data_IF_984022613857
#
_entry.id   IF_984022613857
#
_cell.length_a   1.000
_cell.length_b   1.000
_cell.length_c   1.000
_cell.angle_alpha   90.00
_cell.angle_beta   90.00
_cell.angle_gamma   90.00
#
_symmetry.space_group_name_H-M   'P 1'
#
loop_
_entity.id
_entity.type
_entity.pdbx_description
1 polymer ?
#
# COMPACT_ATOMS: atom_id res chain seq x y z
N UNK A 1 -5.95 18.03 -3.61
CA UNK A 1 -5.92 17.79 -2.17
C UNK A 1 -4.94 17.09 -1.65
N UNK A 2 -4.36 17.20 -0.12
CA UNK A 2 -3.29 16.25 0.36
C UNK A 2 -4.01 15.42 1.35
N UNK A 3 -4.82 14.35 1.02
CA UNK A 3 -5.67 13.54 1.41
C UNK A 3 -4.54 12.75 2.48
N UNK A 4 -5.07 12.26 3.53
CA UNK A 4 -4.08 11.69 4.49
C UNK A 4 -2.25 11.83 4.34
N UNK A 5 -2.02 13.14 4.02
CA UNK A 5 -1.04 13.30 4.36
C UNK A 5 0.26 13.42 5.47
N UNK A 6 -1.43 13.56 6.80
CA UNK A 6 -0.51 13.36 8.16
C UNK A 6 0.22 11.70 8.41
N UNK A 7 -0.30 10.87 7.48
CA UNK A 7 0.57 9.66 7.60
C UNK A 7 2.11 9.55 7.17
N UNK A 8 2.41 10.61 6.75
CA UNK A 8 4.17 10.71 6.15
C UNK A 8 4.71 11.47 7.67
N UNK A 9 3.83 11.71 8.71
CA UNK A 9 4.53 11.91 10.23
C UNK A 9 5.24 10.13 10.78
N UNK A 10 4.08 9.50 10.23
CA UNK A 10 4.32 8.13 11.30
C UNK A 10 5.73 7.35 10.63
N UNK A 11 7.03 8.27 10.32
CA UNK A 11 8.34 7.67 9.69
C UNK A 11 8.58 6.60 10.06
N UNK A 12 8.75 6.12 11.74
CA UNK A 12 9.05 5.09 12.63
C UNK A 12 8.37 4.06 12.90
N UNK A 13 7.21 4.62 12.57
CA UNK A 13 5.98 3.14 12.54
C UNK A 13 6.23 2.60 11.18
N UNK A 14 6.36 3.24 9.77
CA UNK A 14 6.56 2.78 8.98
C UNK A 14 7.95 2.15 8.44
N UNK A 15 8.46 2.57 9.21
CA UNK A 15 10.43 2.51 8.83
C UNK A 15 10.53 0.88 9.79
N UNK A 16 9.91 1.12 11.02
CA UNK A 16 10.35 -0.68 11.80
C UNK A 16 9.06 -1.59 11.21
N UNK A 17 8.33 -1.62 9.88
CA UNK A 17 7.48 -2.02 9.23
C UNK A 17 8.24 -2.75 7.82
N UNK A 18 9.58 -2.09 7.44
CA UNK A 18 9.93 -2.86 6.06
C UNK A 18 9.44 -1.28 5.43
N UNK A 19 8.60 -0.24 5.56
CA UNK A 19 8.07 0.69 4.68
C UNK A 19 9.23 1.76 4.62
N UNK A 20 9.50 2.35 3.22
CA UNK A 20 10.28 3.49 2.74
C UNK A 20 9.24 4.22 2.02
N UNK A 21 10.07 5.80 1.97
CA UNK A 21 9.42 6.76 1.57
C UNK A 21 9.68 6.30 0.08
N UNK A 22 8.33 6.92 -0.93
CA UNK A 22 7.71 6.81 -2.22
C UNK A 22 7.42 7.67 -2.91
N UNK A 23 7.73 7.75 -4.14
CA UNK A 23 7.24 9.46 -4.81
C UNK A 23 7.09 9.38 -6.43
N UNK A 24 6.23 9.27 -7.02
CA UNK A 24 6.34 8.85 -9.08
C UNK A 24 5.09 9.52 -9.26
N UNK A 25 5.82 10.61 -10.04
CA UNK A 25 4.62 11.18 -11.00
C UNK A 25 3.69 11.99 -9.98
N UNK A 26 3.87 13.18 -9.17
CA UNK A 26 2.82 13.60 -8.40
C UNK A 26 2.18 12.71 -7.13
N UNK A 27 2.48 11.56 -7.38
CA UNK A 27 1.58 10.78 -6.26
C UNK A 27 3.17 11.00 -4.78
N UNK A 28 2.24 10.27 -3.82
CA UNK A 28 3.57 10.42 -2.79
C UNK A 28 2.51 8.88 -1.88
N UNK A 29 3.58 8.29 -1.12
CA UNK A 29 3.05 7.20 -0.13
C UNK A 29 4.53 6.98 0.89
N UNK A 30 3.93 5.45 0.80
CA UNK A 30 5.40 4.58 1.42
C UNK A 30 5.31 3.33 0.53
N UNK A 31 5.98 2.51 0.39
CA UNK A 31 6.61 1.12 -0.56
C UNK A 31 7.19 0.76 0.63
N UNK A 32 7.26 -1.15 0.25
CA UNK A 32 8.21 -1.72 0.65
C UNK A 32 8.11 -3.04 -0.22
N UNK A 33 8.85 -3.88 -0.23
CA UNK A 33 9.24 -4.87 -1.06
C UNK A 33 9.33 -6.39 0.22
N UNK A 34 7.97 -7.20 0.25
CA UNK A 34 8.32 -8.21 1.47
C UNK A 34 8.63 -9.94 0.46
N UNK A 35 9.54 -10.64 0.80
CA UNK A 35 9.80 -12.03 0.74
C UNK A 35 8.64 -12.77 1.23
N UNK A 36 8.11 -13.43 -0.02
CA UNK A 36 7.17 -14.47 0.73
C UNK A 36 8.03 -16.30 -0.07
N UNK A 37 7.93 -16.70 1.20
CA UNK A 37 8.57 -18.79 1.30
C UNK A 37 7.42 -19.17 1.29
N UNK A 38 7.10 -19.60 0.09
CA UNK A 38 5.50 -21.13 0.39
C UNK A 38 6.82 -22.52 0.92
N UNK A 39 6.53 -23.06 1.87
CA UNK A 39 7.29 -23.85 2.39
C UNK A 39 5.80 -25.20 2.71
N UNK A 40 6.89 -26.58 2.46
CA UNK A 40 6.23 -27.65 2.49
C UNK A 40 6.86 -28.61 3.46
N UNK A 41 6.63 -29.93 3.91
CA UNK A 41 6.87 -30.52 4.49
C UNK A 41 8.39 -30.83 3.96
N UNK A 42 8.84 -31.24 2.93
CA UNK A 42 9.99 -30.95 2.52
C UNK A 42 10.79 -30.05 1.94
N UNK A 43 10.60 -28.82 2.61
CA UNK A 43 11.16 -27.75 2.64
C UNK A 43 10.54 -26.69 1.58
N UNK A 44 11.23 -25.10 1.47
CA UNK A 44 10.96 -24.44 0.58
C UNK A 44 10.53 -24.43 -0.55
N UNK A 45 9.02 -24.07 -1.35
CA UNK A 45 8.76 -24.99 -2.60
C UNK A 45 8.50 -23.80 -3.62
N UNK A 46 8.83 -22.58 -2.72
CA UNK A 46 8.55 -21.45 -3.97
C UNK A 46 9.15 -19.97 -2.76
N UNK A 47 9.97 -18.93 -3.66
CA UNK A 47 10.04 -18.30 -3.17
C UNK A 47 9.67 -17.09 -4.34
N UNK A 48 9.41 -15.66 -3.68
CA UNK A 48 8.97 -14.57 -4.86
C UNK A 48 8.71 -13.28 -4.09
N UNK A 49 8.49 -12.29 -4.67
CA UNK A 49 8.35 -10.85 -3.88
C UNK A 49 7.13 -10.77 -4.04
N UNK A 50 6.68 -9.49 -2.78
CA UNK A 50 5.66 -8.49 -3.14
C UNK A 50 5.82 -7.41 -3.17
N UNK A 51 5.66 -6.38 -4.14
CA UNK A 51 5.74 -5.04 -3.54
C UNK A 51 4.10 -4.63 -2.93
N UNK A 52 4.28 -3.70 -1.70
CA UNK A 52 3.50 -3.18 -1.45
C UNK A 52 3.46 -1.80 -1.49
N UNK A 53 2.84 -0.74 -1.85
CA UNK A 53 2.48 0.48 -2.28
C UNK A 53 0.95 0.79 -1.62
N UNK A 54 1.05 2.13 -0.13
CA UNK A 54 0.42 2.88 0.56
C UNK A 54 0.60 3.94 -0.51
N UNK A 55 -0.41 4.80 -1.07
CA UNK A 55 -0.76 5.95 -1.36
C UNK A 55 -1.23 6.76 -0.95
N UNK A 56 -1.08 8.24 -0.15
CA UNK A 56 -1.87 9.26 0.06
C UNK A 56 -1.42 10.50 -0.47
N UNK A 57 -1.17 11.07 -1.27
CA UNK A 57 -1.11 12.26 -2.12
C UNK A 57 -1.26 11.04 -3.60
N UNK A 58 -2.10 11.61 -4.20
CA UNK A 58 -2.51 11.29 -5.24
C UNK A 58 -3.85 12.29 -5.94
N UNK A 59 -4.10 12.14 -6.97
CA UNK A 59 -5.04 12.75 -7.86
C UNK A 59 -6.27 12.04 -7.89
N UNK A 60 -6.77 11.26 -7.52
CA UNK A 60 -7.77 10.18 -7.61
C UNK A 60 -7.63 9.13 -8.64
N UNK A 61 -8.92 8.99 -9.48
CA UNK A 61 -8.92 8.45 -10.28
C UNK A 61 -7.85 8.43 -11.53
N UNK A 62 -7.48 9.15 -12.11
CA UNK A 62 -6.52 9.72 -13.17
C UNK A 62 -5.44 9.17 -12.87
N UNK A 63 -5.08 8.88 -11.39
CA UNK A 63 -3.63 8.41 -10.78
C UNK A 63 -3.48 7.04 -10.67
N UNK A 64 -4.87 6.05 -10.30
CA UNK A 64 -5.13 5.27 -10.21
C UNK A 64 -4.85 4.34 -11.81
N UNK A 65 -5.52 5.09 -12.60
CA UNK A 65 -5.79 4.77 -14.36
C UNK A 65 -4.46 4.46 -15.12
N UNK A 66 -3.26 5.99 -14.49
CA UNK A 66 -2.01 5.84 -15.24
C UNK A 66 -1.58 4.53 -14.61
N UNK A 67 -1.74 4.18 -13.02
CA UNK A 67 -1.00 2.97 -12.31
C UNK A 67 -1.48 1.64 -13.00
N UNK A 68 -2.91 1.73 -13.25
CA UNK A 68 -3.77 0.65 -14.01
C UNK A 68 -2.67 0.27 -15.03
N UNK A 69 -2.13 0.95 -16.29
CA UNK A 69 -2.64 1.33 -17.53
C UNK A 69 -0.67 0.90 -18.00
N UNK A 70 -0.13 2.12 -17.16
CA UNK A 70 1.35 2.15 -17.40
C UNK A 70 2.22 0.88 -16.14
N UNK A 71 2.14 0.67 -15.41
CA UNK A 71 2.79 -0.83 -14.80
C UNK A 71 3.43 -1.43 -15.37
N UNK A 72 4.51 -2.08 -14.83
CA UNK A 72 5.24 -3.08 -16.10
C UNK A 72 5.27 -4.52 -14.60
N UNK A 73 5.00 -5.82 -15.21
CA UNK A 73 5.98 -6.63 -14.14
C UNK A 73 7.17 -5.99 -14.24
N UNK A 74 7.78 -6.46 -12.76
CA UNK A 74 9.02 -6.60 -12.06
C UNK A 74 9.31 -7.45 -12.04
N UNK A 75 11.19 -7.55 -12.23
CA UNK A 75 11.40 -8.88 -11.99
C UNK A 75 11.08 -9.84 -10.60
N UNK A 76 11.01 -11.17 -10.76
CA UNK A 76 10.97 -11.91 -9.44
C UNK A 76 9.89 -10.98 -8.63
N UNK A 77 9.03 -10.54 -8.55
CA UNK A 77 8.03 -9.65 -8.05
C UNK A 77 6.66 -10.57 -8.55
N UNK A 78 5.97 -11.04 -8.00
CA UNK A 78 4.99 -12.19 -7.95
C UNK A 78 3.59 -11.14 -7.99
N UNK A 79 3.73 -10.25 -7.15
CA UNK A 79 2.55 -9.13 -6.62
C UNK A 79 3.05 -7.78 -6.55
N UNK A 80 2.20 -7.12 -7.10
CA UNK A 80 2.37 -5.19 -7.07
C UNK A 80 0.71 -4.83 -6.62
N UNK A 81 1.19 -4.63 -5.22
CA UNK A 81 -0.22 -4.00 -4.68
C UNK A 81 -0.29 -2.48 -4.19
N UNK A 82 -1.26 -1.70 -4.83
CA UNK A 82 -1.38 0.18 -4.51
C UNK A 82 -2.74 -0.08 -4.08
N UNK A 83 -2.64 0.44 -2.53
CA UNK A 83 -3.64 0.95 -1.63
C UNK A 83 -3.50 2.40 -1.80
N UNK A 84 -4.88 2.76 -2.41
CA UNK A 84 -4.67 4.16 -2.52
C UNK A 84 -6.27 4.44 -1.64
N UNK A 85 -5.91 5.76 -0.72
CA UNK A 85 -6.37 5.99 0.42
C UNK A 85 -7.46 7.31 0.08
N UNK A 86 -8.37 7.08 0.17
CA UNK A 86 -9.22 8.30 -0.21
C UNK A 86 -10.60 8.17 0.91
N UNK A 87 -11.16 9.42 1.27
CA UNK A 87 -12.33 9.61 1.71
C UNK A 87 -13.28 8.74 1.86
N UNK A 88 -13.99 8.93 0.91
CA UNK A 88 -15.15 8.15 -0.18
C UNK A 88 -14.57 7.06 -0.72
N UNK A 89 -13.53 6.30 -0.30
CA UNK A 89 -13.45 5.21 -1.39
C UNK A 89 -14.36 3.98 -1.36
N UNK A 90 -14.41 3.70 -2.88
CA UNK A 90 -15.23 2.60 -2.93
C UNK A 90 -14.80 1.24 -2.53
N UNK A 91 -15.80 0.17 -1.27
CA UNK A 91 -14.97 -0.80 -1.12
C UNK A 91 -14.82 -2.07 -2.37
N UNK A 92 -13.55 -1.64 -3.14
CA UNK A 92 -13.30 -2.37 -4.07
C UNK A 92 -11.64 -2.43 -4.52
N UNK A 93 -11.75 -3.36 -5.46
CA UNK A 93 -10.09 -4.17 -5.71
C UNK A 93 -10.22 -3.67 -7.34
N UNK A 94 -9.77 -3.60 -8.05
CA UNK A 94 -9.34 -4.13 -9.49
C UNK A 94 -7.65 -4.98 -9.96
N UNK A 95 -7.32 -5.60 -10.41
CA UNK A 95 -6.24 -6.75 -10.49
C UNK A 95 -6.42 -6.94 -12.06
N UNK A 96 -4.91 -6.96 -12.43
CA UNK A 96 -4.79 -7.44 -13.89
C UNK A 96 -3.79 -8.59 -13.68
N UNK A 97 -3.04 -9.35 -14.46
CA UNK A 97 -1.97 -10.14 -14.62
C UNK A 97 -1.41 -9.36 -15.48
N UNK A 98 -0.25 -9.91 -15.65
CA UNK A 98 1.26 -9.31 -16.84
C UNK A 98 1.75 -10.76 -17.28
N UNK A 99 1.21 -10.75 -18.81
CA UNK A 99 1.74 -12.39 -19.33
C UNK A 99 1.06 -13.44 -19.17
N UNK A 100 -0.23 -13.27 -18.87
CA UNK A 100 -1.06 -13.95 -18.34
C UNK A 100 -1.21 -14.85 -16.90
N UNK A 101 -0.60 -14.07 -16.46
CA UNK A 101 -0.13 -14.32 -14.45
C UNK A 101 1.63 -15.16 -14.56
N UNK A 102 2.13 -15.32 -15.73
CA UNK A 102 3.80 -15.79 -16.02
C UNK A 102 4.42 -14.60 -15.21
N UNK A 103 4.12 -12.93 -15.26
CA UNK A 103 5.05 -12.29 -14.97
C UNK A 103 4.80 -11.69 -13.51
N UNK A 104 3.25 -11.97 -12.98
CA UNK A 104 2.99 -11.72 -11.53
C UNK A 104 1.82 -11.01 -12.07
N UNK A 105 1.00 -10.15 -10.81
CA UNK A 105 -0.01 -9.17 -10.70
C UNK A 105 -0.08 -7.79 -10.34
N UNK A 106 -0.91 -7.22 -10.68
CA UNK A 106 -0.89 -5.73 -10.73
C UNK A 106 -2.33 -5.46 -9.62
N UNK A 107 -2.30 -5.44 -8.21
CA UNK A 107 -3.70 -4.97 -7.63
C UNK A 107 -3.51 -3.90 -7.33
N UNK A 108 -4.60 -3.20 -7.61
CA UNK A 108 -5.29 -1.54 -7.02
C UNK A 108 -6.14 -1.80 -6.02
N UNK A 109 -6.25 -1.21 -4.88
CA UNK A 109 -7.45 -1.08 -4.05
C UNK A 109 -7.70 0.31 -3.52
N UNK A 110 -8.91 0.95 -3.24
CA UNK A 110 -8.74 1.98 -2.53
C UNK A 110 -9.19 1.86 -1.04
N UNK A 111 -9.56 2.84 -0.60
CA UNK A 111 -9.23 2.21 1.38
C UNK A 111 -9.64 3.87 1.87
N UNK A 112 -10.55 3.93 2.34
CA UNK A 112 -10.78 5.18 3.26
C UNK A 112 -10.64 4.49 4.97
N UNK A 113 -10.23 5.47 5.80
CA UNK A 113 -9.95 5.21 7.12
C UNK A 113 -11.41 4.35 8.09
N UNK A 114 -12.32 3.90 7.54
CA UNK A 114 -13.44 4.16 8.22
C UNK A 114 -13.95 2.90 7.74
N UNK A 115 -13.48 2.18 6.32
CA UNK A 115 -14.28 1.57 5.01
C UNK A 115 -13.97 0.01 5.37
N UNK A 116 -14.76 -0.93 4.89
CA UNK A 116 -14.49 -2.23 5.10
C UNK A 116 -13.47 -2.31 3.98
N UNK A 117 -12.28 -3.63 4.34
CA UNK A 117 -10.95 -3.60 3.68
C UNK A 117 -11.81 -4.83 2.49
N UNK A 118 -10.76 -4.39 1.43
CA UNK A 118 -10.87 -5.58 0.33
C UNK A 118 -10.36 -6.45 0.58
N UNK A 119 -10.48 -7.68 0.70
CA UNK A 119 -10.08 -8.98 0.87
C UNK A 119 -8.25 -9.33 0.68
N UNK A 120 -8.00 -8.56 -0.36
CA UNK A 120 -6.87 -9.04 -0.44
C UNK A 120 -5.63 -8.04 0.05
N UNK A 121 -6.22 -7.17 0.65
CA UNK A 121 -5.10 -5.98 1.57
C UNK A 121 -5.93 -6.08 2.71
N UNK A 122 -6.58 -6.74 3.50
CA UNK A 122 -7.00 -6.44 5.40
C UNK A 122 -5.65 -6.01 5.78
N UNK A 123 -4.51 -6.73 5.63
CA UNK A 123 -3.32 -6.87 5.94
C UNK A 123 -3.00 -5.45 6.14
N UNK A 124 -2.71 -4.90 4.91
CA UNK A 124 -2.45 -2.98 4.63
C UNK A 124 -3.22 -2.18 5.16
N UNK A 125 -4.65 -2.83 4.97
CA UNK A 125 -5.39 -1.77 6.20
C UNK A 125 -5.37 -1.79 7.35
N UNK A 126 -5.25 -3.03 8.15
CA UNK A 126 -4.41 -2.62 9.68
C UNK A 126 -3.79 -1.85 9.58
N UNK A 127 -1.78 -2.33 9.12
CA UNK A 127 -1.47 -1.66 9.27
C UNK A 127 -1.52 0.51 8.88
N UNK A 128 -2.66 0.77 7.70
CA UNK A 128 -3.36 2.13 8.05
C UNK A 128 -3.56 2.73 8.87
N UNK A 129 -4.30 1.67 9.46
CA UNK A 129 -5.37 1.94 10.70
C UNK A 129 -4.62 2.22 11.97
N UNK A 130 -3.84 1.22 12.18
CA UNK A 130 -2.27 1.86 13.45
C UNK A 130 -1.53 3.05 13.19
N UNK A 131 -1.21 3.27 11.66
CA UNK A 131 -0.60 4.32 11.64
C UNK A 131 -1.31 5.49 11.56
N UNK A 132 -2.68 5.42 11.45
CA UNK A 132 -3.60 6.51 11.71
C UNK A 132 -3.86 7.18 13.05
N UNK A 133 -3.60 5.71 13.90
CA UNK A 133 -3.83 6.11 15.49
C UNK A 133 -2.65 6.70 16.16
N UNK A 134 -1.13 6.09 15.60
CA UNK A 134 -0.15 6.74 15.63
C UNK A 134 -0.09 8.26 15.59
N UNK A 135 -0.83 8.95 14.24
CA UNK A 135 -0.24 9.80 13.73
C UNK A 135 -1.36 10.73 15.32
N UNK A 136 -2.36 10.48 15.23
CA UNK A 136 -3.54 10.92 16.27
C UNK A 136 -2.83 11.13 17.71
N UNK A 137 -2.07 10.25 18.25
CA UNK A 137 -1.54 10.52 19.47
C UNK A 137 -0.04 11.36 19.58
N UNK A 138 0.59 11.46 18.59
CA UNK A 138 1.64 12.20 18.21
C UNK A 138 0.96 13.70 18.23
N UNK A 139 -0.27 13.96 17.23
CA UNK A 139 -0.90 15.37 17.34
C UNK A 139 -1.12 16.06 18.63
N UNK A 140 -1.84 14.47 19.65
CA UNK A 140 -2.01 15.18 20.85
C UNK A 140 -1.11 15.23 21.96
N UNK A 141 -0.20 15.04 21.82
CA UNK A 141 1.02 15.02 22.67
C UNK A 141 1.65 16.08 22.30
N UNK A 142 1.62 16.69 20.95
CA UNK A 142 2.03 18.57 20.42
C UNK A 142 1.29 19.58 21.00
N UNK A 143 0.17 19.43 21.59
CA UNK A 143 -1.29 19.86 21.84
C UNK A 143 -1.13 20.58 23.62
N UNK A 144 -0.44 19.67 23.90
CA UNK A 144 -0.63 19.37 25.52
C UNK A 144 0.28 20.04 26.27
N UNK A 145 1.17 20.21 25.39
CA UNK A 145 3.21 21.18 25.68
C UNK A 145 2.77 22.24 25.29
N UNK A 146 1.70 23.09 24.48
CA UNK A 146 2.12 24.33 23.94
C UNK A 146 0.85 24.99 24.81
#
# INVERSE_FOLDING_TARGET
MKEFGELARADAYWESRGFVPWRRGGMAGVHRRMTVRKASMLGEVARYYTDDYIVWQHNGKPDQEAVFRTWRALPEVMMQRVVFLMRDAAAGGRSRSFLLGFRGYLELYEYGADGRAHRGMKDLAGLIDEALVVVEKTGNTQQTMA
#
